data_IF_131840912555
#
_entry.id   IF_131840912555
#
_cell.length_a   1.000
_cell.length_b   1.000
_cell.length_c   1.000
_cell.angle_alpha   90.00
_cell.angle_beta   90.00
_cell.angle_gamma   90.00
#
_symmetry.space_group_name_H-M   'P 1'
#
loop_
_entity.id
_entity.type
_entity.pdbx_description
1 polymer ?
#
# COMPACT_ATOMS: atom_id res chain seq x y z
N UNK A 1 3.20 5.79 -2.82
CA UNK A 1 3.38 4.53 -1.64
C UNK A 1 3.35 5.67 -0.23
N UNK A 2 2.63 5.66 0.57
CA UNK A 2 2.98 6.39 1.78
C UNK A 2 2.38 5.59 2.84
N UNK A 3 2.93 5.38 3.93
CA UNK A 3 2.40 4.71 5.54
C UNK A 3 1.56 5.50 6.24
N UNK A 4 0.37 4.97 6.84
CA UNK A 4 -0.32 5.31 7.52
C UNK A 4 0.32 6.03 8.56
N UNK A 5 0.82 4.89 9.61
CA UNK A 5 1.92 4.78 10.51
C UNK A 5 3.56 4.98 9.99
N UNK A 6 4.22 6.23 10.16
CA UNK A 6 5.27 5.91 9.57
C UNK A 6 6.72 5.23 9.26
N UNK A 7 7.29 4.70 8.65
CA UNK A 7 8.37 4.01 8.72
C UNK A 7 9.54 4.15 9.52
N UNK A 8 9.67 5.62 9.76
CA UNK A 8 10.32 5.91 10.60
C UNK A 8 9.44 5.85 12.07
N UNK A 9 8.75 5.48 12.60
CA UNK A 9 7.77 4.77 14.03
C UNK A 9 7.85 3.37 13.95
N UNK A 10 8.02 2.60 12.96
CA UNK A 10 8.16 1.48 12.84
C UNK A 10 6.97 0.92 12.27
N UNK A 11 6.44 1.81 11.45
CA UNK A 11 5.18 1.34 10.48
C UNK A 11 5.34 0.84 9.57
N UNK A 12 4.96 -0.34 9.32
CA UNK A 12 5.07 -2.08 8.53
C UNK A 12 4.63 -1.60 6.60
N UNK A 13 4.89 -2.48 6.37
CA UNK A 13 4.51 -2.74 4.52
C UNK A 13 3.40 -3.59 4.80
N UNK A 14 2.27 -3.04 5.21
CA UNK A 14 0.99 -3.98 4.97
C UNK A 14 -0.14 -3.11 4.66
N UNK A 15 -0.99 -4.48 4.17
CA UNK A 15 -2.67 -3.92 3.72
C UNK A 15 -3.32 -3.28 4.25
N UNK A 16 -3.10 -2.86 5.62
CA UNK A 16 -3.80 -1.53 6.94
C UNK A 16 -2.65 -0.69 6.72
N UNK A 17 -1.78 -0.60 6.80
CA UNK A 17 -0.42 0.51 6.56
C UNK A 17 -0.46 0.81 5.59
N UNK A 18 -0.47 0.62 4.59
CA UNK A 18 0.10 1.50 3.08
C UNK A 18 -1.42 1.81 2.08
N UNK A 19 -0.68 3.16 1.72
CA UNK A 19 -2.16 3.71 1.05
C UNK A 19 -1.55 4.40 -0.66
N UNK A 20 -2.35 4.50 -1.50
CA UNK A 20 -1.59 5.56 -2.35
C UNK A 20 -1.57 6.87 -2.43
N UNK A 21 -0.68 7.85 -2.46
CA UNK A 21 -0.48 9.25 -1.87
C UNK A 21 0.34 9.97 -3.09
N UNK A 22 -0.22 10.97 -3.60
CA UNK A 22 0.77 11.84 -4.87
C UNK A 22 2.36 12.41 -3.51
N UNK A 23 2.86 13.04 -4.30
CA UNK A 23 4.31 13.37 -3.90
C UNK A 23 4.14 14.16 -2.90
N UNK A 24 3.06 15.51 -3.22
CA UNK A 24 2.86 16.99 -2.50
C UNK A 24 2.02 16.42 -1.03
N UNK A 25 0.91 14.96 -0.98
CA UNK A 25 0.67 14.70 0.06
C UNK A 25 1.62 13.84 0.67
N UNK A 26 2.20 13.50 0.19
CA UNK A 26 3.27 12.43 0.88
C UNK A 26 4.64 13.85 1.47
N UNK A 27 5.17 14.29 1.01
CA UNK A 27 5.65 15.17 1.68
C UNK A 27 4.79 16.40 2.53
N UNK A 28 4.35 16.81 2.68
CA UNK A 28 3.24 17.36 3.49
C UNK A 28 2.82 16.41 4.98
N UNK A 29 2.35 15.36 5.06
CA UNK A 29 2.57 14.17 5.89
C UNK A 29 3.66 14.15 6.65
N UNK A 30 4.47 13.77 5.46
CA UNK A 30 5.92 13.60 6.30
C UNK A 30 6.16 12.10 7.10
N UNK A 31 6.66 12.70 8.57
CA UNK A 31 6.86 11.29 9.22
C UNK A 31 5.90 11.53 10.37
N UNK A 32 4.39 12.16 10.41
CA UNK A 32 3.64 12.22 11.26
C UNK A 32 2.54 11.54 10.84
N UNK A 33 1.43 10.78 11.48
CA UNK A 33 0.38 10.35 11.36
C UNK A 33 -0.49 11.22 10.18
N UNK A 34 -1.41 10.50 9.50
CA UNK A 34 -2.54 11.45 9.12
C UNK A 34 -2.96 12.74 9.96
N UNK A 35 -3.80 11.86 10.87
CA UNK A 35 -3.69 12.67 12.07
C UNK A 35 -3.37 13.56 12.50
N UNK A 36 -1.97 13.57 12.88
CA UNK A 36 -1.02 14.46 13.33
C UNK A 36 -0.08 15.86 12.14
N UNK A 37 -0.91 15.36 11.40
CA UNK A 37 -0.49 16.16 9.97
C UNK A 37 -1.93 16.60 9.22
N UNK A 38 -2.83 17.00 10.34
CA UNK A 38 -4.22 17.50 9.52
C UNK A 38 -4.96 16.57 8.42
N UNK A 39 -4.96 15.83 8.17
CA UNK A 39 -5.08 14.93 7.09
C UNK A 39 -6.05 14.03 7.59
N UNK A 40 -7.03 13.62 6.53
CA UNK A 40 -7.48 12.61 6.55
C UNK A 40 -7.43 11.25 5.42
N UNK A 41 -7.73 10.33 6.02
CA UNK A 41 -7.50 9.03 4.64
C UNK A 41 -9.17 9.33 3.93
N UNK A 42 -8.95 9.09 2.65
CA UNK A 42 -10.36 8.85 1.83
C UNK A 42 -10.74 7.56 1.98
N UNK A 43 -9.99 6.40 2.17
CA UNK A 43 -10.38 5.13 2.36
C UNK A 43 -9.60 4.64 3.37
N UNK A 44 -10.35 3.63 3.86
CA UNK A 44 -9.45 2.85 4.96
C UNK A 44 -8.55 1.93 4.37
N UNK A 45 -7.56 1.51 4.60
CA UNK A 45 -6.61 0.56 4.22
C UNK A 45 -6.86 -0.80 4.67
N UNK A 46 -7.40 -1.45 3.85
CA UNK A 46 -7.53 -3.08 4.03
C UNK A 46 -7.28 -3.89 3.07
N UNK A 47 -6.87 -5.33 3.80
CA UNK A 47 -6.80 -6.38 2.78
C UNK A 47 -8.04 -6.65 1.77
N UNK A 48 -7.57 -7.27 0.55
CA UNK A 48 -9.26 -7.40 -0.61
C UNK A 48 -9.69 -8.68 0.30
N UNK A 49 -10.65 -8.60 -0.12
CA UNK A 49 -11.90 -10.13 0.46
C UNK A 49 -11.58 -10.83 0.38
N UNK A 50 -10.56 -11.34 -1.25
CA UNK A 50 -10.59 -12.08 -2.08
C UNK A 50 -9.45 -12.29 -2.69
N UNK A 51 -8.50 -13.04 -2.65
CA UNK A 51 -7.40 -13.13 -3.72
C UNK A 51 -7.64 -13.46 -4.79
N UNK A 52 -7.53 -12.67 -6.22
CA UNK A 52 -7.42 -12.52 -7.68
C UNK A 52 -5.87 -12.28 -8.19
N UNK A 53 -5.83 -13.47 -8.91
CA UNK A 53 -4.29 -13.49 -9.67
C UNK A 53 -4.93 -13.61 -10.61
N UNK A 54 -5.23 -12.43 -11.76
CA UNK A 54 -5.27 -11.94 -13.25
C UNK A 54 -3.90 -12.10 -13.58
N UNK A 55 -3.75 -12.63 -14.48
CA UNK A 55 -2.33 -12.89 -14.95
C UNK A 55 -2.71 -12.85 -16.96
N UNK A 56 -2.95 -11.97 -17.78
CA UNK A 56 -3.33 -11.69 -18.94
C UNK A 56 -1.73 -12.02 -19.67
N UNK A 57 -1.95 -12.15 -20.85
CA UNK A 57 -0.63 -12.04 -21.94
C UNK A 57 0.05 -13.51 -22.19
N UNK A 58 1.28 -13.14 -21.91
CA UNK A 58 2.27 -13.96 -22.34
C UNK A 58 2.87 -14.28 -20.65
N UNK A 59 3.03 -14.75 -19.55
CA UNK A 59 3.32 -14.90 -18.74
C UNK A 59 4.69 -15.73 -18.47
N UNK A 60 5.88 -14.94 -18.27
CA UNK A 60 6.93 -15.42 -18.03
C UNK A 60 7.20 -16.76 -17.12
N UNK A 61 8.04 -17.42 -18.00
CA UNK A 61 7.86 -19.02 -17.25
C UNK A 61 8.42 -18.82 -15.96
N UNK A 62 9.59 -17.92 -15.26
CA UNK A 62 10.16 -17.71 -13.64
C UNK A 62 8.75 -17.35 -13.51
N UNK A 63 7.84 -16.74 -13.39
CA UNK A 63 6.28 -16.73 -12.81
C UNK A 63 5.58 -17.33 -12.65
N UNK A 64 5.39 -18.90 -13.70
CA UNK A 64 4.62 -19.87 -13.46
C UNK A 64 4.78 -20.52 -12.11
N UNK A 65 5.93 -20.70 -11.37
CA UNK A 65 6.11 -21.31 -10.64
C UNK A 65 5.61 -20.45 -9.65
N UNK A 66 5.82 -19.06 -8.78
CA UNK A 66 5.07 -18.88 -8.20
C UNK A 66 3.05 -18.44 -7.72
N UNK A 67 2.81 -18.68 -9.01
CA UNK A 67 1.08 -18.50 -9.61
C UNK A 67 0.41 -19.81 -9.08
N UNK A 68 0.57 -20.88 -8.71
CA UNK A 68 0.23 -21.91 -8.02
C UNK A 68 -0.87 -22.69 -9.36
N UNK A 69 -0.28 -22.29 -10.61
CA UNK A 69 -1.20 -23.02 -11.58
C UNK A 69 -0.80 -24.45 -11.73
#
# INVERSE_FOLDING_TARGET
>A
MDHVIPAAQGGAATWGNTVAACPRCNQRKADRTPHDAGMKLLIEPKAPRTSYLVASGDVPAAWKVWIEL
#
